data_IF_911102205956
#
_entry.id   IF_911102205956
#
_cell.length_a   1.000
_cell.length_b   1.000
_cell.length_c   1.000
_cell.angle_alpha   90.00
_cell.angle_beta   90.00
_cell.angle_gamma   90.00
#
_symmetry.space_group_name_H-M   'P 1'
#
loop_
_entity.id
_entity.type
_entity.pdbx_description
1 polymer ?
#
# COMPACT_ATOMS: atom_id res chain seq x y z
N UNK A 1 25.42 -11.81 19.63
CA UNK A 1 24.03 -13.12 19.52
C UNK A 1 23.49 -12.57 18.18
N UNK A 2 23.16 -13.25 17.28
CA UNK A 2 22.10 -13.36 16.16
C UNK A 2 21.10 -14.00 16.65
N UNK A 3 19.86 -12.90 16.65
CA UNK A 3 18.66 -13.36 16.76
C UNK A 3 17.85 -13.85 15.55
N UNK A 4 17.82 -14.89 16.06
CA UNK A 4 17.06 -15.79 14.14
C UNK A 4 15.51 -15.14 14.33
N UNK A 5 15.53 -14.37 12.69
CA UNK A 5 14.32 -13.99 12.70
C UNK A 5 13.30 -15.41 12.68
N UNK A 6 12.38 -15.56 13.58
CA UNK A 6 11.62 -16.53 13.42
C UNK A 6 10.92 -16.76 12.00
N UNK A 7 11.36 -18.13 11.43
CA UNK A 7 9.91 -17.84 10.20
C UNK A 7 8.46 -16.88 10.29
N UNK A 8 8.19 -15.70 9.93
CA UNK A 8 6.95 -14.84 10.20
C UNK A 8 6.22 -15.47 9.46
N UNK A 9 5.16 -15.74 9.72
CA UNK A 9 3.90 -16.47 9.46
C UNK A 9 3.45 -15.31 8.79
N UNK A 10 3.59 -15.32 7.15
CA UNK A 10 3.34 -14.15 6.76
C UNK A 10 1.48 -14.23 6.24
N UNK A 11 0.81 -14.69 6.94
CA UNK A 11 -1.13 -15.25 6.70
C UNK A 11 -1.06 -14.03 7.17
N UNK A 12 -2.83 -13.36 6.73
CA UNK A 12 -3.12 -12.43 7.54
C UNK A 12 -3.33 -12.71 8.83
N UNK A 13 -3.86 -13.79 9.32
CA UNK A 13 -3.63 -13.76 11.14
C UNK A 13 -2.86 -13.92 11.58
N UNK A 14 -1.37 -14.22 10.77
CA UNK A 14 -0.60 -13.85 10.96
C UNK A 14 0.39 -12.83 11.78
N UNK A 15 -0.22 -11.55 10.74
CA UNK A 15 -0.12 -10.36 10.67
C UNK A 15 -0.58 -9.42 11.38
N UNK A 16 -2.12 -10.08 11.94
CA UNK A 16 -2.59 -9.58 12.92
C UNK A 16 -2.17 -9.86 14.70
N UNK A 17 -1.90 -11.11 14.89
CA UNK A 17 -1.37 -11.38 15.78
C UNK A 17 -0.27 -11.01 15.87
N UNK A 18 0.84 -11.06 15.43
CA UNK A 18 2.05 -9.35 15.42
C UNK A 18 1.86 -8.70 15.73
N UNK A 19 1.43 -7.98 15.09
CA UNK A 19 0.52 -6.58 14.98
C UNK A 19 -0.01 -6.16 16.76
N UNK A 20 -0.66 -7.51 17.19
CA UNK A 20 -1.38 -7.39 18.78
C UNK A 20 -0.54 -7.12 19.05
N UNK A 21 0.82 -8.09 19.27
CA UNK A 21 1.72 -8.74 20.15
C UNK A 21 2.90 -7.32 20.20
N UNK A 22 2.79 -6.43 19.25
CA UNK A 22 3.34 -5.39 19.49
C UNK A 22 3.27 -4.15 19.96
N UNK A 23 1.77 -4.08 19.94
CA UNK A 23 1.17 -2.90 20.94
C UNK A 23 0.68 -4.02 22.49
N UNK A 24 1.09 -4.93 22.84
CA UNK A 24 1.12 -5.09 23.81
C UNK A 24 2.62 -4.77 24.22
N UNK A 25 3.48 -5.10 23.67
CA UNK A 25 5.27 -4.90 23.93
C UNK A 25 5.22 -3.44 24.07
N UNK A 26 4.85 -2.86 23.48
CA UNK A 26 4.67 -1.44 22.96
C UNK A 26 4.23 -0.72 24.85
N UNK A 27 3.15 -1.14 25.12
CA UNK A 27 2.27 -0.76 25.96
C UNK A 27 3.50 -1.37 27.74
N UNK A 28 3.93 -2.56 27.29
CA UNK A 28 4.66 -3.01 28.73
C UNK A 28 6.08 -2.26 28.52
N UNK A 29 6.50 -1.66 27.65
CA UNK A 29 7.87 -0.82 27.45
C UNK A 29 7.87 0.20 27.05
N UNK A 30 7.43 1.27 28.01
CA UNK A 30 7.45 2.64 27.37
C UNK A 30 8.88 3.41 26.70
N UNK A 31 10.01 2.45 26.71
CA UNK A 31 11.34 3.07 26.20
C UNK A 31 11.34 3.21 24.85
N UNK A 32 10.73 1.68 24.29
CA UNK A 32 10.58 1.54 23.14
C UNK A 32 10.17 2.53 22.20
N UNK A 33 10.60 2.96 21.49
CA UNK A 33 10.41 4.06 20.20
C UNK A 33 8.95 3.44 19.32
N UNK A 34 8.18 4.01 19.41
CA UNK A 34 6.93 4.10 18.23
C UNK A 34 6.80 3.97 17.10
N UNK A 35 6.62 3.81 16.03
CA UNK A 35 6.78 4.69 14.84
C UNK A 35 5.90 5.37 14.52
N UNK A 36 6.31 6.53 13.93
CA UNK A 36 5.74 8.12 13.70
C UNK A 36 6.31 8.37 12.33
N UNK A 37 6.40 8.08 11.33
CA UNK A 37 6.43 8.61 9.84
C UNK A 37 6.48 7.97 8.67
N UNK A 38 5.43 6.65 9.26
CA UNK A 38 5.27 6.17 7.81
C UNK A 38 4.30 6.11 6.69
N UNK A 39 3.84 6.32 6.01
CA UNK A 39 2.71 5.74 4.80
C UNK A 39 3.06 4.06 4.20
N UNK A 40 2.40 3.55 4.32
CA UNK A 40 2.06 1.67 3.87
C UNK A 40 1.13 1.95 2.56
N UNK A 41 1.93 1.75 1.62
CA UNK A 41 1.11 2.01 -0.14
C UNK A 41 0.98 1.11 -0.92
N UNK A 42 0.00 0.58 -1.24
CA UNK A 42 0.11 -0.74 -1.85
C UNK A 42 -0.56 -0.59 -3.56
N UNK A 43 0.03 -1.41 -4.63
CA UNK A 43 -1.24 -0.99 -5.56
C UNK A 43 -1.78 -2.28 -5.75
N UNK A 44 -3.38 -2.10 -5.95
CA UNK A 44 -4.09 -3.21 -6.29
C UNK A 44 -3.78 -3.90 -8.05
N UNK A 45 -3.76 -5.01 -8.01
CA UNK A 45 -3.63 -5.86 -9.01
C UNK A 45 -5.27 -6.10 -9.60
N UNK A 46 -5.17 -7.08 -11.05
CA UNK A 46 -6.70 -7.42 -11.47
C UNK A 46 -7.19 -6.50 -11.65
N UNK A 47 -8.33 -6.38 -12.27
CA UNK A 47 -9.27 -5.38 -13.17
C UNK A 47 -9.42 -4.24 -12.73
N UNK A 48 -10.20 -3.25 -13.64
CA UNK A 48 -10.05 -2.02 -12.91
C UNK A 48 -11.43 -2.22 -11.98
N UNK A 49 -12.21 -2.97 -12.65
CA UNK A 49 -13.87 -2.89 -11.74
C UNK A 49 -13.78 -4.10 -10.39
N UNK A 50 -12.53 -4.34 -10.33
CA UNK A 50 -12.18 -5.30 -8.97
C UNK A 50 -11.84 -4.31 -7.88
N UNK A 51 -10.97 -3.60 -8.67
CA UNK A 51 -10.03 -2.93 -7.49
C UNK A 51 -11.40 -1.51 -7.26
N UNK A 52 -11.84 -1.22 -7.75
CA UNK A 52 -13.29 -0.27 -7.67
C UNK A 52 -14.34 -0.74 -6.68
N UNK A 53 -14.74 -2.08 -6.48
CA UNK A 53 -15.05 -2.79 -5.73
C UNK A 53 -14.33 -2.97 -4.50
N UNK A 54 -13.23 -3.50 -4.33
CA UNK A 54 -12.31 -3.33 -3.12
C UNK A 54 -12.08 -2.51 -2.69
N UNK A 55 -11.94 -0.90 -3.01
CA UNK A 55 -12.22 0.59 -2.55
C UNK A 55 -13.62 1.06 -1.71
N UNK A 56 -14.54 0.56 -2.28
CA UNK A 56 -15.92 0.68 -1.90
C UNK A 56 -16.05 -0.25 -0.82
N UNK A 57 -15.88 -1.55 -0.97
CA UNK A 57 -15.72 -2.57 0.24
C UNK A 57 -15.08 -1.73 1.54
N UNK A 58 -13.84 -1.33 0.86
CA UNK A 58 -13.27 -0.85 2.29
C UNK A 58 -13.44 0.58 2.72
N UNK A 59 -13.81 1.61 2.10
CA UNK A 59 -14.72 2.59 1.93
C UNK A 59 -16.24 2.32 3.39
N UNK A 60 -16.91 1.51 3.12
CA UNK A 60 -17.98 1.29 4.07
C UNK A 60 -17.41 0.47 4.93
N UNK A 61 -16.84 0.11 5.02
CA UNK A 61 -15.80 -0.87 6.01
C UNK A 61 -15.06 0.24 7.34
N UNK A 62 -14.46 1.09 6.97
CA UNK A 62 -13.82 2.28 7.40
C UNK A 62 -15.04 2.99 7.92
N UNK A 63 -16.11 3.67 7.29
CA UNK A 63 -17.30 4.66 7.35
C UNK A 63 -18.02 3.62 8.91
N UNK A 64 -18.35 2.36 8.89
CA UNK A 64 -19.09 1.43 9.87
C UNK A 64 -17.76 1.78 11.28
N UNK A 65 -16.82 1.89 11.23
CA UNK A 65 -15.53 1.46 12.07
C UNK A 65 -15.16 3.27 12.89
N UNK A 66 -15.87 4.31 12.00
CA UNK A 66 -15.91 5.44 12.29
C UNK A 66 -14.26 6.20 12.24
N UNK A 67 -14.09 5.56 11.03
CA UNK A 67 -12.28 6.08 10.76
C UNK A 67 -12.64 6.69 9.74
N UNK A 68 -11.89 8.35 9.75
CA UNK A 68 -11.62 8.84 8.47
C UNK A 68 -11.01 8.58 7.70
N UNK A 69 -11.23 9.14 5.65
CA UNK A 69 -10.63 8.45 4.92
C UNK A 69 -10.45 9.44 3.58
N UNK A 70 -9.48 9.91 2.61
CA UNK A 70 -9.24 10.36 1.80
C UNK A 70 -10.11 9.09 0.73
N UNK A 71 -10.63 9.81 -0.05
CA UNK A 71 -11.04 9.28 -1.77
C UNK A 71 -10.34 9.75 -2.85
N UNK A 72 -9.57 9.12 -3.28
CA UNK A 72 -8.75 9.74 -4.53
C UNK A 72 -9.50 9.24 -5.68
N UNK A 73 -9.80 9.88 -6.75
CA UNK A 73 -10.42 9.53 -7.83
C UNK A 73 -10.12 10.23 -8.65
N UNK A 74 -8.95 10.02 -9.65
CA UNK A 74 -8.56 11.07 -10.70
C UNK A 74 -8.03 10.59 -12.51
N UNK A 75 -8.40 11.30 -13.61
CA UNK A 75 -7.68 10.53 -14.51
C UNK A 75 -6.97 9.43 -14.65
N UNK A 76 -5.88 9.70 -13.58
CA UNK A 76 -4.66 8.64 -13.31
C UNK A 76 -5.14 7.73 -12.99
N UNK A 77 -5.51 7.53 -11.66
CA UNK A 77 -5.79 6.73 -10.29
C UNK A 77 -6.96 6.96 -10.18
N UNK A 78 -7.47 5.59 -9.16
CA UNK A 78 -8.47 5.65 -8.17
C UNK A 78 -8.02 5.11 -6.77
N UNK A 79 -7.98 5.26 -5.52
CA UNK A 79 -7.64 4.92 -4.67
C UNK A 79 -8.27 5.39 -2.97
N UNK A 80 -8.11 4.85 -2.27
CA UNK A 80 -8.30 5.02 -0.58
C UNK A 80 -6.95 5.27 0.10
N UNK A 81 -7.02 6.26 0.96
CA UNK A 81 -5.71 6.48 1.85
C UNK A 81 -6.58 6.92 3.47
N UNK A 82 -6.14 6.32 4.58
CA UNK A 82 -6.44 6.48 5.43
C UNK A 82 -5.27 6.76 6.77
N UNK A 83 -5.61 7.33 7.99
CA UNK A 83 -4.32 7.11 9.34
C UNK A 83 -5.05 6.51 9.97
N UNK A 84 -3.98 5.61 11.15
CA UNK A 84 -4.62 4.72 12.30
C UNK A 84 -3.00 4.86 12.72
N UNK A 85 -2.85 4.57 14.16
CA UNK A 85 -2.32 4.75 14.92
C UNK A 85 -1.22 5.77 14.60
N UNK A 86 -1.17 6.47 13.81
CA UNK A 86 -0.50 7.82 12.85
C UNK A 86 0.46 6.87 11.92
N UNK A 87 -0.11 5.84 11.51
CA UNK A 87 0.42 5.21 10.01
C UNK A 87 -0.53 5.83 9.07
N UNK A 88 -0.05 6.08 8.15
CA UNK A 88 -0.67 6.39 6.89
C UNK A 88 -1.29 5.02 5.96
N UNK A 89 -2.11 4.55 5.61
CA UNK A 89 -2.18 3.41 5.28
C UNK A 89 -3.48 3.78 3.62
N UNK A 90 -2.58 3.26 2.46
CA UNK A 90 -3.54 3.23 1.60
C UNK A 90 -3.02 2.27 0.09
N UNK A 91 -4.14 2.06 -0.29
CA UNK A 91 -3.97 1.77 -1.87
C UNK A 91 -5.08 2.32 -3.13
N UNK A 92 -4.04 1.94 -4.45
CA UNK A 92 -4.88 2.82 -5.48
C UNK A 92 -3.95 1.62 -6.74
N UNK A 93 -5.09 2.31 -7.85
CA UNK A 93 -5.04 1.16 -9.01
C UNK A 93 -5.01 2.20 -9.91
N UNK A 94 -3.94 2.56 -10.83
CA UNK A 94 -3.85 3.64 -11.97
C UNK A 94 -5.14 2.95 -13.12
N UNK A 95 -5.43 3.46 -13.57
CA UNK A 95 -6.88 3.48 -14.66
C UNK A 95 -6.42 2.83 -16.01
N UNK A 96 -6.69 1.89 -16.51
CA UNK A 96 -6.06 1.36 -17.76
C UNK A 96 -5.85 1.74 -18.79
N UNK A 97 -6.39 3.10 -19.29
CA UNK A 97 -5.88 4.07 -20.22
C UNK A 97 -4.97 4.96 -19.54
N UNK A 98 -4.81 5.27 -18.23
CA UNK A 98 -3.74 5.67 -18.61
C UNK A 98 -2.63 5.02 -18.11
N UNK A 99 -2.70 3.64 -18.21
CA UNK A 99 -1.13 2.62 -17.79
C UNK A 99 -1.24 2.19 -19.73
N UNK A 100 -1.99 2.39 -20.28
CA UNK A 100 -1.87 2.57 -21.96
C UNK A 100 -1.12 3.46 -22.37
N UNK A 101 -1.70 4.79 -22.19
CA UNK A 101 -0.87 5.97 -22.26
C UNK A 101 0.81 5.90 -22.07
N UNK A 102 0.87 5.29 -20.61
CA UNK A 102 2.17 5.44 -20.11
C UNK A 102 2.63 4.32 -21.01
N UNK A 103 2.88 3.28 -21.28
CA UNK A 103 3.17 2.10 -21.84
C UNK A 103 3.43 2.36 -23.10
N UNK A 104 2.67 3.58 -23.96
CA UNK A 104 2.89 3.57 -25.24
C UNK A 104 4.14 5.17 -25.24
N UNK A 105 4.49 5.73 -24.48
CA UNK A 105 5.12 6.74 -23.98
C UNK A 105 6.51 6.33 -23.91
N UNK A 106 6.35 5.03 -22.66
CA UNK A 106 7.90 4.17 -22.79
C UNK A 106 8.46 3.68 -23.82
N UNK A 107 7.65 2.99 -24.86
CA UNK A 107 7.70 2.15 -26.01
C UNK A 107 8.89 2.72 -26.66
N UNK A 108 9.50 4.10 -26.47
CA UNK A 108 10.36 4.44 -27.46
C UNK A 108 11.95 4.64 -26.38
N UNK A 109 11.56 4.09 -24.96
CA UNK A 109 13.03 3.98 -24.29
C UNK A 109 14.28 2.67 -25.19
N UNK A 110 13.18 1.94 -25.80
CA UNK A 110 14.09 0.88 -26.22
C UNK A 110 14.84 0.79 -27.23
N UNK A 111 14.23 2.13 -28.20
CA UNK A 111 14.63 2.45 -29.91
C UNK A 111 15.38 3.50 -29.79
N UNK A 112 16.36 3.71 -28.42
CA UNK A 112 17.79 4.45 -28.19
C UNK A 112 19.24 3.36 -28.48
N UNK A 113 19.47 3.18 -29.80
CA UNK A 113 20.74 2.44 -30.12
C UNK A 113 21.71 3.71 -30.00
N UNK A 114 22.11 3.95 -29.02
CA UNK A 114 24.06 4.42 -29.21
C UNK A 114 25.27 3.88 -29.77
N UNK A 115 24.29 4.25 -31.10
CA UNK A 115 26.26 3.64 -31.93
C UNK A 115 27.95 3.74 -31.02
N UNK A 116 28.28 2.51 -30.59
CA UNK A 116 29.56 2.66 -29.85
C UNK A 116 30.70 3.09 -30.81
N UNK A 117 31.43 4.11 -29.95
CA UNK A 117 32.67 4.79 -30.80
C UNK A 117 33.47 3.71 -31.91
N UNK A 118 33.99 3.34 -33.02
CA UNK A 118 34.90 2.70 -33.76
C UNK A 118 35.93 2.95 -33.12
#
# INVERSE_FOLDING_TARGET
MYVTIADSDRTRAGYIAGLRKLADLLEAQPDIPHYQHGRLSFALGGTEAKAAETIERTAAALTAAGIEFDRRDNDHSQGIEFVLAGVGYGFSRVHDAAWAVHKAQQSYEENVQVALPS
#
